data_IF_053041200734
#
_entry.id   IF_053041200734
#
_cell.length_a   1.000
_cell.length_b   1.000
_cell.length_c   1.000
_cell.angle_alpha   90.00
_cell.angle_beta   90.00
_cell.angle_gamma   90.00
#
_symmetry.space_group_name_H-M   'P 1'
#
loop_
_entity.id
_entity.type
_entity.pdbx_description
1 polymer ?
#
# COMPACT_ATOMS: atom_id res chain seq x y z
N UNK A 1 -6.85 8.45 4.26
CA UNK A 1 -7.30 8.26 2.50
C UNK A 1 -8.43 7.18 2.79
N UNK A 2 -9.04 7.57 1.96
CA UNK A 2 -10.44 6.13 1.52
C UNK A 2 -10.35 5.39 0.63
N UNK A 3 -10.61 3.93 0.53
CA UNK A 3 -10.71 3.36 -0.34
C UNK A 3 -12.00 2.50 -0.46
N UNK A 4 -12.84 2.88 -1.29
CA UNK A 4 -14.50 2.34 -1.08
C UNK A 4 -15.03 2.73 0.28
N UNK A 5 -15.29 1.62 1.17
CA UNK A 5 -15.72 2.11 2.62
C UNK A 5 -14.85 1.51 3.27
N UNK A 6 -13.16 1.64 2.68
CA UNK A 6 -12.65 1.61 4.04
C UNK A 6 -12.01 2.64 4.28
N UNK A 7 -11.23 2.85 5.52
CA UNK A 7 -10.10 4.11 5.62
C UNK A 7 -8.93 3.79 5.85
N UNK A 8 -8.15 4.43 5.33
CA UNK A 8 -6.41 3.79 4.75
C UNK A 8 -5.84 4.49 6.18
N UNK A 9 -4.90 3.51 6.69
CA UNK A 9 -4.30 4.39 7.84
C UNK A 9 -2.72 3.78 7.56
N UNK A 10 -1.99 4.92 7.36
CA UNK A 10 -0.30 4.44 6.91
C UNK A 10 0.39 4.68 8.52
N UNK A 11 0.92 3.64 8.59
CA UNK A 11 1.62 3.89 9.77
C UNK A 11 3.37 4.40 9.41
N UNK A 12 3.75 5.21 10.70
CA UNK A 12 4.92 5.82 10.39
C UNK A 12 5.89 5.37 9.92
N UNK A 13 6.21 4.08 10.85
CA UNK A 13 7.25 3.26 10.34
C UNK A 13 7.19 2.61 8.65
N UNK A 14 6.21 2.36 8.30
CA UNK A 14 5.62 2.23 6.75
C UNK A 14 6.55 2.96 5.79
N UNK A 15 5.39 4.26 6.24
CA UNK A 15 5.77 5.18 5.84
C UNK A 15 7.36 5.73 5.43
N UNK A 16 8.49 5.50 6.55
CA UNK A 16 10.01 5.79 6.59
C UNK A 16 10.12 4.78 5.89
N UNK A 17 10.26 3.67 5.92
CA UNK A 17 10.28 2.50 5.38
C UNK A 17 10.06 2.27 3.31
N UNK A 18 9.36 3.26 3.16
CA UNK A 18 9.03 3.63 1.96
C UNK A 18 10.24 4.44 1.27
N UNK A 19 10.07 6.24 2.15
CA UNK A 19 10.98 6.77 2.05
C UNK A 19 12.15 6.11 1.63
N UNK A 20 13.03 5.38 2.68
CA UNK A 20 14.23 4.66 2.22
C UNK A 20 14.34 3.93 1.23
N UNK A 21 13.51 3.53 0.20
CA UNK A 21 13.44 2.67 -0.67
C UNK A 21 12.62 3.77 -2.01
N UNK A 22 13.01 5.24 -1.79
CA UNK A 22 12.59 5.98 -2.47
C UNK A 22 10.83 5.97 -3.18
N UNK A 23 10.37 5.17 -2.44
CA UNK A 23 8.69 5.23 -2.91
C UNK A 23 8.37 6.59 -2.61
N UNK A 24 8.33 7.47 -3.11
CA UNK A 24 7.78 8.66 -3.00
C UNK A 24 6.07 9.18 -2.29
N UNK A 25 5.87 9.83 -1.64
CA UNK A 25 4.78 10.20 -0.97
C UNK A 25 3.62 9.83 -1.91
N UNK A 26 3.31 10.58 -3.19
CA UNK A 26 2.78 10.29 -4.13
C UNK A 26 2.60 9.05 -4.76
N UNK A 27 3.72 8.43 -4.90
CA UNK A 27 3.21 7.13 -5.39
C UNK A 27 2.55 5.86 -4.53
N UNK A 28 2.66 6.32 -3.35
CA UNK A 28 1.91 5.67 -2.26
C UNK A 28 0.75 5.88 -2.40
N UNK A 29 0.09 7.08 -2.21
CA UNK A 29 -1.23 7.84 -2.76
C UNK A 29 -1.87 7.15 -3.74
N UNK A 30 -1.04 7.22 -5.06
CA UNK A 30 -1.55 6.59 -6.42
C UNK A 30 -1.70 5.04 -6.16
N UNK A 31 -0.78 4.40 -5.36
CA UNK A 31 -0.78 2.89 -5.17
C UNK A 31 -2.82 2.14 -4.70
N UNK A 32 -2.23 3.07 -3.47
CA UNK A 32 -3.65 2.92 -2.49
C UNK A 32 -4.57 3.53 -3.36
N UNK A 33 -4.63 4.27 -4.21
CA UNK A 33 -6.08 5.34 -5.20
C UNK A 33 -6.24 4.21 -6.04
N UNK A 34 -5.32 3.97 -6.97
CA UNK A 34 -5.49 3.60 -8.02
C UNK A 34 -5.23 1.72 -8.70
N UNK A 35 -4.33 1.54 -7.50
CA UNK A 35 -3.77 0.21 -7.30
C UNK A 35 -4.69 -0.77 -7.53
N UNK A 36 -4.91 -2.34 -7.36
CA UNK A 36 -5.67 -2.84 -8.20
C UNK A 36 -5.19 -3.77 -6.37
N UNK A 37 -6.09 -3.79 -5.72
CA UNK A 37 -6.32 -4.57 -4.54
C UNK A 37 -6.85 -5.88 -4.21
N UNK A 38 -6.22 -6.34 -3.93
CA UNK A 38 -5.61 -8.41 -3.87
C UNK A 38 -5.65 -9.01 -2.57
N UNK A 39 -6.96 -9.36 -1.68
CA UNK A 39 -6.63 -10.20 -0.38
C UNK A 39 -6.25 -10.83 -0.79
N UNK A 40 -5.51 -11.57 0.47
CA UNK A 40 -4.62 -12.51 0.66
C UNK A 40 -4.77 -13.11 2.16
N UNK A 41 -4.99 -14.45 1.93
CA UNK A 41 -4.58 -14.70 3.18
C UNK A 41 -6.22 -14.45 4.46
N UNK A 42 -6.69 -14.14 5.34
CA UNK A 42 -7.83 -14.35 5.79
C UNK A 42 -8.20 -12.91 6.28
N UNK A 43 -7.28 -12.24 6.66
CA UNK A 43 -7.64 -10.78 7.15
C UNK A 43 -6.36 -10.01 6.49
N UNK A 44 -5.93 -10.04 5.30
CA UNK A 44 -4.70 -9.56 4.18
C UNK A 44 -5.02 -8.86 3.05
N UNK A 45 -4.68 -7.61 2.83
CA UNK A 45 -4.70 -7.11 1.32
C UNK A 45 -3.44 -6.39 1.12
N UNK A 46 -3.52 -6.47 -0.35
CA UNK A 46 -2.35 -5.67 -0.67
C UNK A 46 -3.19 -5.20 -2.12
N UNK A 47 -2.38 -4.00 -1.96
CA UNK A 47 -2.56 -2.61 -2.69
C UNK A 47 -1.62 -2.85 -3.71
N UNK A 48 -1.69 -3.56 -5.26
CA UNK A 48 -0.58 -3.73 -6.41
C UNK A 48 -0.71 -2.45 -7.09
N UNK A 49 0.59 -1.74 -7.56
CA UNK A 49 0.25 -0.70 -9.14
C UNK A 49 1.75 -0.81 -9.73
N UNK A 50 1.46 -1.24 -11.08
CA UNK A 50 2.70 -0.89 -11.56
C UNK A 50 3.74 0.16 -11.98
N UNK A 51 4.87 0.34 -11.87
CA UNK A 51 4.85 2.14 -12.63
C UNK A 51 5.79 1.58 -13.60
N UNK A 52 6.21 2.45 -14.32
CA UNK A 52 7.07 1.85 -15.85
C UNK A 52 8.31 0.92 -15.51
N UNK A 53 9.08 1.64 -14.20
CA UNK A 53 10.56 1.27 -13.70
C UNK A 53 10.33 -0.14 -12.80
N UNK A 54 8.71 -0.15 -12.19
CA UNK A 54 8.81 -1.00 -10.77
C UNK A 54 7.42 -1.30 -10.70
N UNK A 55 7.38 -2.21 -9.49
CA UNK A 55 5.87 -2.40 -8.93
C UNK A 55 5.93 -1.83 -7.61
N UNK A 56 5.21 -1.12 -7.49
CA UNK A 56 4.97 -1.20 -5.82
C UNK A 56 3.42 -1.47 -5.56
N UNK A 57 4.04 -2.09 -4.32
CA UNK A 57 3.08 -3.16 -3.36
C UNK A 57 3.02 -2.77 -1.62
N UNK A 58 2.04 -2.00 -1.67
CA UNK A 58 1.22 -1.69 -0.10
C UNK A 58 0.81 -2.88 0.65
N UNK A 59 1.26 -3.45 1.43
CA UNK A 59 0.96 -4.45 2.27
C UNK A 59 -0.14 -4.22 3.31
N UNK A 60 -1.37 -4.69 3.56
CA UNK A 60 -2.19 -4.43 4.57
C UNK A 60 -2.77 -5.43 5.48
N UNK A 61 -3.19 -4.67 6.41
CA UNK A 61 -4.24 -5.62 7.71
C UNK A 61 -5.30 -5.54 7.72
N UNK A 62 -6.83 -5.59 7.73
CA UNK A 62 -8.25 -5.32 7.38
C UNK A 62 -8.12 -5.49 9.06
N UNK A 63 -8.39 -4.37 9.77
CA UNK A 63 -9.10 -4.21 11.09
C UNK A 63 -10.43 -3.63 10.96
N UNK A 64 -11.36 -4.17 11.06
CA UNK A 64 -12.69 -3.51 11.18
C UNK A 64 -13.32 -3.08 9.80
N UNK A 65 -13.17 -1.82 9.83
CA UNK A 65 -13.50 -1.12 8.57
C UNK A 65 -12.21 0.29 7.98
N UNK A 66 -10.89 -0.43 8.64
CA UNK A 66 -10.01 0.23 8.64
C UNK A 66 -8.47 -0.81 7.87
N UNK A 67 -7.94 -0.14 6.90
CA UNK A 67 -7.11 -0.68 6.33
C UNK A 67 -5.31 -0.30 6.74
N UNK A 68 -5.19 -1.05 7.51
CA UNK A 68 -3.62 -0.59 7.90
C UNK A 68 -2.38 -0.98 7.12
N UNK A 69 -1.53 -0.31 6.66
CA UNK A 69 -0.62 -0.25 5.89
C UNK A 69 1.01 -0.34 6.41
N UNK A 70 1.53 -1.68 6.74
CA UNK A 70 2.03 -1.99 7.80
C UNK A 70 3.51 -1.90 6.75
N UNK A 71 3.59 -2.52 5.34
CA UNK A 71 4.90 -2.31 4.55
C UNK A 71 4.29 -2.11 3.58
N UNK A 72 5.06 -1.61 2.54
CA UNK A 72 5.93 -0.78 1.46
C UNK A 72 6.68 -1.33 0.18
N UNK A 73 6.81 -2.39 -0.46
CA UNK A 73 7.35 -2.63 -1.60
C UNK A 73 8.07 -2.22 -2.41
N UNK A 74 8.95 -1.84 -2.42
CA UNK A 74 9.32 -1.71 -4.37
C UNK A 74 9.86 -2.81 -5.24
N UNK A 75 9.36 -3.56 -6.01
CA UNK A 75 9.77 -4.79 -6.46
C UNK A 75 10.51 -4.30 -8.42
N UNK A 76 11.91 -3.90 -8.40
CA UNK A 76 12.56 -3.57 -9.57
C UNK A 76 11.93 -4.87 -10.99
N UNK A 77 11.92 -4.56 -12.18
CA UNK A 77 11.83 -5.63 -12.85
C UNK A 77 13.58 -6.51 -13.38
#
# INVERSE_FOLDING_TARGET
MRKGNYEVLLKRHAFLRALQRQVHPGLIEATIETGRMVRFGKDRVKFVKRFREFTASCVDEIVGHTIRIVTIEKNRR
#
